data_IF_144026093583
#
_entry.id   IF_144026093583
#
_cell.length_a   1.000
_cell.length_b   1.000
_cell.length_c   1.000
_cell.angle_alpha   90.00
_cell.angle_beta   90.00
_cell.angle_gamma   90.00
#
_symmetry.space_group_name_H-M   'P 1'
#
loop_
_entity.id
_entity.type
_entity.pdbx_description
1 polymer ?
#
# COMPACT_ATOMS: atom_id res chain seq x y z
N UNK A 1 18.31 -1.46 26.49
CA UNK A 1 19.82 -1.87 25.07
C UNK A 1 19.73 -0.57 24.32
N UNK A 2 20.66 0.09 23.99
CA UNK A 2 20.20 1.05 23.25
C UNK A 2 19.78 0.54 21.73
N UNK A 3 18.60 0.66 21.30
CA UNK A 3 18.34 0.29 19.75
C UNK A 3 19.08 0.69 18.62
N UNK A 4 19.41 -0.69 18.19
CA UNK A 4 20.12 -0.98 17.14
C UNK A 4 19.56 0.02 15.77
N UNK A 5 19.68 1.13 15.46
CA UNK A 5 18.98 1.56 14.19
C UNK A 5 18.95 0.73 12.96
N UNK A 6 18.30 0.29 12.85
CA UNK A 6 17.92 -0.71 11.87
C UNK A 6 17.88 0.17 10.22
N UNK A 7 18.78 0.12 9.29
CA UNK A 7 18.83 0.92 7.87
C UNK A 7 18.30 0.19 6.97
N UNK A 8 17.59 -1.20 7.39
CA UNK A 8 16.89 -1.40 6.20
C UNK A 8 15.43 -2.86 6.75
N UNK A 9 14.59 -2.35 6.26
CA UNK A 9 13.48 -3.64 6.45
C UNK A 9 13.46 -4.57 6.45
N UNK A 10 12.66 -5.74 7.26
CA UNK A 10 12.79 -6.90 7.72
C UNK A 10 11.54 -7.68 6.77
N UNK A 11 11.62 -7.75 5.48
CA UNK A 11 10.68 -8.15 4.94
C UNK A 11 10.74 -10.27 4.99
N UNK A 12 11.36 -10.54 5.22
CA UNK A 12 11.53 -12.02 6.04
C UNK A 12 10.31 -12.17 6.56
N UNK A 13 10.12 -11.47 7.85
CA UNK A 13 9.15 -11.40 8.88
C UNK A 13 7.92 -11.57 8.53
N UNK A 14 7.78 -11.01 6.81
CA UNK A 14 6.11 -10.75 6.64
C UNK A 14 5.83 -12.51 6.13
N UNK A 15 6.73 -13.64 6.04
CA UNK A 15 6.78 -15.20 5.85
C UNK A 15 6.56 -15.67 7.12
N UNK A 16 6.90 -15.41 8.53
CA UNK A 16 6.84 -15.96 9.58
C UNK A 16 5.77 -17.49 9.83
N UNK A 17 4.98 -16.44 9.51
CA UNK A 17 3.95 -17.79 9.94
C UNK A 17 3.44 -19.02 8.74
N UNK A 18 4.04 -18.62 7.20
CA UNK A 18 3.63 -19.61 6.19
C UNK A 18 2.53 -19.10 5.49
N UNK A 19 1.85 -17.65 5.81
CA UNK A 19 1.18 -17.19 5.43
C UNK A 19 1.78 -15.71 4.57
N UNK A 20 1.14 -14.86 3.32
CA UNK A 20 1.48 -13.84 3.07
C UNK A 20 0.00 -13.19 2.54
N UNK A 21 -0.60 -12.61 3.71
CA UNK A 21 -1.99 -11.70 3.31
C UNK A 21 -1.90 -10.65 3.02
N UNK A 22 -1.90 -9.98 1.76
CA UNK A 22 -2.47 -8.59 1.19
C UNK A 22 -3.83 -8.03 1.17
N UNK A 23 -3.87 -6.77 1.28
CA UNK A 23 -4.97 -6.08 0.60
C UNK A 23 -4.38 -4.81 -0.28
N UNK A 24 -4.90 -4.36 -1.29
CA UNK A 24 -5.15 -3.40 -2.08
C UNK A 24 -6.44 -2.89 -2.15
N UNK A 25 -6.23 -1.90 -1.36
CA UNK A 25 -7.34 -1.03 -1.90
C UNK A 25 -7.58 0.57 -2.73
N UNK A 26 -8.27 0.13 -3.40
CA UNK A 26 -8.06 1.74 -4.71
C UNK A 26 -8.92 2.37 -4.32
N UNK A 27 -8.93 2.87 -3.33
CA UNK A 27 -9.98 4.25 -2.78
C UNK A 27 -10.54 5.41 -3.76
N UNK A 28 -11.67 6.22 -4.15
CA UNK A 28 -11.87 7.18 -4.61
C UNK A 28 -10.94 8.31 -5.65
N UNK A 29 -10.99 8.65 -6.72
CA UNK A 29 -10.12 9.65 -7.19
C UNK A 29 -10.93 10.62 -7.37
N UNK A 30 -10.02 11.99 -7.39
CA UNK A 30 -11.20 12.98 -7.63
C UNK A 30 -11.57 13.07 -9.49
N UNK A 31 -10.96 12.42 -9.91
CA UNK A 31 -10.74 12.44 -11.61
C UNK A 31 -11.99 11.45 -11.78
N UNK A 32 -12.59 10.75 -10.83
CA UNK A 32 -13.75 9.88 -11.00
C UNK A 32 -13.98 8.54 -11.01
N UNK A 33 -14.88 7.82 -10.91
CA UNK A 33 -15.39 6.26 -11.22
C UNK A 33 -14.95 5.82 -11.99
N UNK A 34 -14.85 6.30 -13.45
CA UNK A 34 -13.63 5.66 -14.77
C UNK A 34 -12.65 5.55 -14.25
N UNK A 35 -12.10 6.42 -13.98
CA UNK A 35 -10.12 6.20 -13.45
C UNK A 35 -10.18 5.31 -12.07
N UNK A 36 -10.95 4.99 -11.40
CA UNK A 36 -10.27 4.11 -10.22
C UNK A 36 -11.08 2.84 -11.01
N UNK A 37 -11.39 2.76 -11.88
CA UNK A 37 -11.95 1.44 -12.29
C UNK A 37 -10.43 0.91 -13.22
N UNK A 38 -10.15 2.29 -14.23
CA UNK A 38 -8.76 1.56 -14.85
C UNK A 38 -7.73 1.07 -13.95
N UNK A 39 -7.57 1.97 -12.66
CA UNK A 39 -5.96 1.60 -12.13
C UNK A 39 -6.69 0.11 -11.51
N UNK A 40 -8.11 -0.53 -10.77
CA UNK A 40 -8.31 -1.54 -10.70
C UNK A 40 -8.40 -2.88 -12.23
N UNK A 41 -8.85 -2.37 -12.78
CA UNK A 41 -8.26 -3.23 -13.75
C UNK A 41 -7.11 -3.48 -14.41
N UNK A 42 -6.15 -2.50 -14.42
CA UNK A 42 -4.56 -2.41 -14.61
C UNK A 42 -3.86 -3.56 -13.06
N UNK A 43 -4.41 -3.41 -12.45
CA UNK A 43 -3.88 -4.18 -10.70
C UNK A 43 -4.49 -5.77 -11.07
N UNK A 44 -5.69 -6.16 -11.06
CA UNK A 44 -5.63 -6.73 -12.08
C UNK A 44 -5.31 -7.89 -13.07
N UNK A 45 -5.10 -7.19 -14.07
CA UNK A 45 -3.90 -7.56 -15.37
C UNK A 45 -2.73 -7.77 -15.09
N UNK A 46 -2.10 -6.89 -14.21
CA UNK A 46 -0.59 -7.04 -13.45
C UNK A 46 -0.67 -8.67 -12.31
N UNK A 47 -1.44 -8.65 -11.68
CA UNK A 47 -1.42 -9.21 -10.40
C UNK A 47 -1.40 -11.10 -11.03
N UNK A 48 -2.19 -11.02 -12.32
CA UNK A 48 -2.54 -12.39 -13.14
C UNK A 48 -0.82 -12.51 -14.22
N UNK A 49 -0.43 -11.48 -14.62
CA UNK A 49 0.91 -11.49 -14.73
C UNK A 49 1.96 -11.91 -13.65
N UNK A 50 2.54 -11.70 -12.86
CA UNK A 50 2.90 -11.99 -11.79
C UNK A 50 2.63 -13.57 -11.28
N UNK A 51 1.76 -14.04 -11.94
CA UNK A 51 1.53 -15.70 -11.56
C UNK A 51 0.72 -16.14 -10.59
N UNK A 52 -0.27 -15.19 -10.19
CA UNK A 52 -1.23 -14.89 -8.92
C UNK A 52 -2.55 -14.87 -9.87
N UNK A 53 -3.27 -16.27 -9.01
CA UNK A 53 -4.82 -17.29 -9.68
C UNK A 53 -5.98 -16.67 -9.02
N UNK A 54 -6.89 -15.82 -10.12
CA UNK A 54 -8.07 -15.46 -9.26
C UNK A 54 -9.17 -16.51 -8.44
N UNK A 55 -9.26 -16.15 -7.38
CA UNK A 55 -9.60 -17.21 -5.96
C UNK A 55 -11.42 -16.70 -6.49
N UNK A 56 -11.37 -15.43 -5.99
CA UNK A 56 -12.90 -14.99 -5.79
C UNK A 56 -13.04 -13.79 -6.53
N UNK A 57 -14.19 -13.81 -6.69
CA UNK A 57 -14.88 -12.33 -7.93
C UNK A 57 -16.17 -11.85 -8.10
N UNK A 58 -16.17 -10.75 -6.85
CA UNK A 58 -17.73 -10.32 -6.51
C UNK A 58 -17.55 -8.54 -7.32
N UNK A 59 -18.50 -7.57 -7.69
CA UNK A 59 -18.62 -6.53 -7.55
C UNK A 59 -17.37 -5.60 -6.70
N UNK A 60 -17.15 -5.06 -7.46
CA UNK A 60 -15.77 -4.03 -6.88
C UNK A 60 -14.37 -5.07 -5.31
N UNK A 61 -14.29 -6.53 -5.95
CA UNK A 61 -13.83 -6.84 -5.06
C UNK A 61 -13.14 -8.64 -6.40
N UNK A 62 -11.90 -8.54 -5.91
CA UNK A 62 -11.07 -9.45 -6.49
C UNK A 62 -10.12 -10.44 -5.15
N UNK A 63 -10.44 -11.41 -4.65
CA UNK A 63 -9.34 -12.65 -4.15
C UNK A 63 -8.66 -13.09 -5.12
N UNK A 64 -6.75 -13.10 -4.84
CA UNK A 64 -6.22 -13.44 -5.50
C UNK A 64 -5.13 -14.36 -4.96
N UNK A 65 -4.75 -15.92 -5.42
CA UNK A 65 -4.23 -16.33 -4.26
C UNK A 65 -3.23 -17.29 -5.42
N UNK A 66 -1.54 -17.65 -4.76
CA UNK A 66 -0.23 -18.40 -5.10
C UNK A 66 0.91 -18.67 -4.12
N UNK A 67 0.99 -20.15 -4.54
CA UNK A 67 1.76 -20.91 -3.59
C UNK A 67 3.34 -20.37 -3.99
N UNK A 68 4.51 -20.06 -2.90
CA UNK A 68 5.70 -19.62 -3.78
C UNK A 68 6.75 -20.55 -2.95
N UNK A 69 8.16 -20.44 -2.97
CA UNK A 69 8.85 -21.15 -2.06
C UNK A 69 9.90 -19.70 -1.62
N UNK A 70 10.05 -19.15 -0.88
CA UNK A 70 10.92 -18.30 0.11
C UNK A 70 11.66 -19.03 1.17
N UNK A 71 13.43 -18.46 0.96
CA UNK A 71 14.32 -19.04 2.28
C UNK A 71 13.83 -20.93 2.52
N UNK A 72 13.48 -21.83 1.60
CA UNK A 72 12.90 -23.03 1.52
C UNK A 72 11.64 -23.80 2.73
N UNK A 73 11.02 -22.61 2.46
CA UNK A 73 9.79 -22.59 3.07
C UNK A 73 8.65 -22.34 1.74
N UNK A 74 7.78 -23.07 2.13
CA UNK A 74 6.55 -22.87 0.76
C UNK A 74 5.52 -22.11 1.96
N UNK A 75 5.19 -20.84 0.79
CA UNK A 75 4.34 -19.69 1.60
C UNK A 75 3.25 -19.72 0.84
N UNK A 76 1.81 -19.37 1.21
CA UNK A 76 0.86 -18.86 0.36
C UNK A 76 0.74 -17.37 0.78
N UNK A 77 0.51 -17.15 -0.41
CA UNK A 77 -0.24 -15.69 -0.51
C UNK A 77 -1.49 -15.56 -0.89
N UNK A 78 -2.18 -14.58 -0.19
CA UNK A 78 -3.49 -14.14 -0.91
C UNK A 78 -3.95 -12.60 -0.93
N UNK A 79 -4.44 -12.54 -1.81
CA UNK A 79 -4.30 -10.80 -2.28
C UNK A 79 -5.55 -10.31 -2.30
N UNK A 80 -6.18 -9.45 -1.72
CA UNK A 80 -7.10 -9.08 -2.24
C UNK A 80 -7.77 -7.89 -2.66
N UNK A 81 -8.16 -7.74 -3.98
CA UNK A 81 -8.02 -6.68 -4.56
C UNK A 81 -9.77 -5.25 -4.28
N UNK A 82 -9.84 -4.51 -3.62
CA UNK A 82 -10.87 -3.58 -3.46
C UNK A 82 -11.27 -2.63 -4.54
N UNK A 83 -11.92 -2.24 -5.04
CA UNK A 83 -12.53 -1.26 -5.66
C UNK A 83 -13.42 -0.34 -4.82
N UNK A 84 -12.92 1.04 -4.12
CA UNK A 84 -13.67 1.51 -2.42
C UNK A 84 -15.35 1.67 -3.26
N UNK A 85 -15.54 2.70 -4.46
CA UNK A 85 -16.67 3.45 -5.07
C UNK A 85 -17.82 1.98 -5.18
N UNK A 86 -17.06 1.33 -5.69
CA UNK A 86 -17.44 0.01 -6.67
C UNK A 86 -17.91 -0.86 -5.63
N UNK A 87 -17.64 -1.45 -4.67
CA UNK A 87 -17.43 -2.51 -3.80
C UNK A 87 -19.35 -2.07 -3.01
N UNK A 88 -19.54 -3.85 -3.21
CA UNK A 88 -21.01 -3.48 -2.67
C UNK A 88 -21.07 -4.20 -0.79
N UNK A 89 -19.82 -3.88 -0.04
CA UNK A 89 -20.13 -4.37 1.38
C UNK A 89 -19.60 -3.04 1.63
N UNK A 90 -18.80 -3.08 3.47
CA UNK A 90 -18.44 -1.89 4.29
C UNK A 90 -17.38 -1.85 3.94
N UNK A 91 -16.84 -1.01 3.27
CA UNK A 91 -15.56 -0.32 2.59
C UNK A 91 -14.35 -0.11 4.56
N UNK A 92 -15.25 0.22 5.25
CA UNK A 92 -14.55 0.47 6.91
C UNK A 92 -14.67 -0.61 7.64
N UNK A 93 -15.58 -1.49 7.42
CA UNK A 93 -15.28 -3.16 8.36
C UNK A 93 -13.83 -3.05 7.07
N UNK A 94 -13.54 -3.74 6.00
CA UNK A 94 -12.54 -4.18 5.16
C UNK A 94 -11.33 -3.20 5.30
N UNK A 95 -11.35 -2.36 5.77
CA UNK A 95 -10.20 -1.07 6.02
C UNK A 95 -9.69 -1.67 7.67
N UNK A 96 -10.68 -1.88 8.54
CA UNK A 96 -10.52 -2.07 10.03
C UNK A 96 -9.71 -3.80 10.04
N UNK A 97 -10.55 -4.64 9.28
CA UNK A 97 -10.04 -5.95 8.98
C UNK A 97 -8.48 -5.90 8.33
N UNK A 98 -7.94 -4.99 7.39
CA UNK A 98 -7.04 -5.34 7.07
C UNK A 98 -5.68 -4.30 7.95
N UNK A 99 -6.20 -3.59 8.40
CA UNK A 99 -5.31 -3.04 9.55
C UNK A 99 -4.94 -4.06 10.51
N UNK A 100 -5.76 -4.86 10.92
CA UNK A 100 -5.88 -5.92 12.11
C UNK A 100 -4.66 -6.81 11.41
N UNK A 101 -5.14 -7.72 9.92
CA UNK A 101 -4.85 -9.10 9.81
C UNK A 101 -3.49 -9.46 8.74
N UNK A 102 -3.34 -8.03 8.00
CA UNK A 102 -2.85 -8.18 6.50
C UNK A 102 -0.95 -8.10 7.10
N UNK A 103 -0.32 -8.78 6.22
CA UNK A 103 1.03 -8.38 6.22
C UNK A 103 1.07 -7.13 5.51
N UNK A 104 0.01 -6.91 4.42
CA UNK A 104 0.89 -6.28 3.45
C UNK A 104 -0.52 -5.16 3.04
N UNK A 105 -0.58 -3.87 3.65
CA UNK A 105 -1.64 -3.04 3.58
C UNK A 105 -1.13 -2.21 2.50
N UNK A 106 -2.07 -2.19 1.31
CA UNK A 106 -1.85 -1.02 -0.03
C UNK A 106 -3.09 -0.24 0.09
N UNK A 107 -2.66 0.95 0.07
CA UNK A 107 -3.73 2.09 -0.29
C UNK A 107 -3.36 2.71 -1.20
N UNK A 108 -4.66 3.19 -2.32
CA UNK A 108 -4.29 4.18 -3.07
C UNK A 108 -5.02 4.71 -3.09
N UNK A 109 -5.05 6.34 -3.01
CA UNK A 109 -6.01 7.60 -2.56
C UNK A 109 -5.72 8.54 -2.63
N UNK A 110 -6.79 9.61 -2.84
CA UNK A 110 -6.41 11.13 -2.97
C UNK A 110 -6.52 11.71 -1.75
N UNK A 111 -5.19 12.25 -1.01
CA UNK A 111 -5.39 13.14 -0.24
C UNK A 111 -5.15 14.45 -0.35
N UNK A 112 -6.33 15.32 -0.26
CA UNK A 112 -6.44 16.37 -0.31
C UNK A 112 -5.44 17.65 0.49
N UNK A 113 -5.54 19.28 0.71
CA UNK A 113 -4.74 19.75 1.12
C UNK A 113 -5.08 19.72 2.79
N UNK A 114 -4.61 18.68 3.69
CA UNK A 114 -6.02 18.30 4.84
C UNK A 114 -5.01 17.09 5.11
N UNK A 115 -5.53 16.97 6.82
CA UNK A 115 -4.68 15.39 7.23
C UNK A 115 -5.38 14.79 6.97
N UNK A 116 -6.21 14.14 5.73
CA UNK A 116 -7.39 13.20 5.94
C UNK A 116 -7.12 12.57 4.20
N UNK A 117 -7.29 11.04 4.34
CA UNK A 117 -7.35 10.33 3.45
C UNK A 117 -8.50 10.02 3.08
N UNK A 118 -9.24 9.65 1.56
CA UNK A 118 -10.43 9.66 1.02
C UNK A 118 -10.68 8.11 0.37
N UNK A 119 -11.70 7.21 1.55
CA UNK A 119 -11.86 5.34 0.96
C UNK A 119 -12.94 5.45 0.36
N UNK A 120 -14.10 6.72 0.73
CA UNK A 120 -15.83 7.00 0.00
C UNK A 120 -15.60 8.31 -0.73
N UNK A 121 -16.90 8.73 -0.80
CA UNK A 121 -17.04 10.22 -1.09
C UNK A 121 -17.25 10.90 0.03
N UNK A 122 -17.18 10.91 1.06
CA UNK A 122 -16.85 11.26 2.40
C UNK A 122 -15.12 11.22 3.15
N UNK A 123 -14.46 11.74 3.06
CA UNK A 123 -13.03 12.24 3.22
C UNK A 123 -12.55 12.11 4.18
N UNK A 124 -13.26 11.98 5.17
CA UNK A 124 -13.44 11.83 7.07
C UNK A 124 -13.01 10.30 7.31
N UNK A 125 -13.34 9.76 6.49
CA UNK A 125 -13.59 8.11 6.68
C UNK A 125 -12.21 7.31 7.45
N UNK A 126 -11.45 7.79 6.93
CA UNK A 126 -9.53 7.07 7.20
C UNK A 126 -9.23 7.58 8.21
N UNK A 127 -8.81 8.83 8.66
CA UNK A 127 -8.57 9.30 9.57
C UNK A 127 -9.15 8.97 11.18
N UNK A 128 -10.37 8.37 11.28
CA UNK A 128 -11.08 7.54 12.24
C UNK A 128 -11.00 6.35 12.45
N UNK A 129 -11.10 5.51 10.89
CA UNK A 129 -10.95 4.00 10.79
C UNK A 129 -9.25 3.77 11.69
N UNK A 130 -8.54 4.81 11.14
CA UNK A 130 -6.76 4.69 11.37
C UNK A 130 -6.76 5.03 13.07
N UNK A 131 -7.60 5.66 14.15
CA UNK A 131 -7.52 5.72 15.06
C UNK A 131 -8.19 4.63 16.05
N UNK A 132 -9.16 3.67 15.25
CA UNK A 132 -9.62 2.88 16.15
C UNK A 132 -9.29 1.30 16.07
N UNK A 133 -8.45 1.28 14.99
CA UNK A 133 -8.00 0.00 14.35
C UNK A 133 -6.41 -0.16 14.92
N UNK A 134 -5.54 0.63 15.64
CA UNK A 134 -4.58 0.80 16.18
C UNK A 134 -4.03 0.50 17.46
N UNK A 135 -5.57 0.72 18.06
CA UNK A 135 -5.87 0.33 19.59
C UNK A 135 -6.25 -1.13 19.85
N UNK A 136 -6.30 -1.93 19.01
CA UNK A 136 -6.60 -3.53 18.99
C UNK A 136 -4.99 -4.62 19.38
N UNK A 137 -5.38 -5.31 20.16
CA UNK A 137 -4.61 -6.08 20.64
C UNK A 137 -4.18 -7.23 19.93
N UNK A 138 -4.65 -7.53 19.18
CA UNK A 138 -4.62 -8.56 18.26
C UNK A 138 -4.23 -8.90 16.94
N UNK A 139 -3.50 -7.39 16.64
CA UNK A 139 -3.02 -6.84 15.24
C UNK A 139 -2.04 -7.72 15.03
N UNK A 140 -1.27 -7.79 14.05
CA UNK A 140 -0.01 -8.58 13.72
C UNK A 140 1.05 -7.63 14.32
N UNK A 141 2.28 -8.52 14.78
CA UNK A 141 3.56 -7.77 15.13
C UNK A 141 4.56 -7.03 14.35
N UNK A 142 4.03 -7.44 12.97
CA UNK A 142 4.92 -6.81 11.51
C UNK A 142 4.21 -7.12 10.58
N UNK A 143 3.83 -5.58 9.83
CA UNK A 143 3.47 -5.38 8.59
C UNK A 143 4.05 -4.63 8.14
N UNK A 144 3.86 -4.61 6.54
CA UNK A 144 4.42 -3.92 5.82
C UNK A 144 2.92 -2.59 4.62
N UNK A 145 3.09 -1.61 5.33
CA UNK A 145 2.55 -0.34 4.86
C UNK A 145 2.67 0.42 3.64
N UNK A 146 2.04 0.97 2.38
CA UNK A 146 2.04 1.30 1.10
C UNK A 146 0.86 2.13 0.86
N UNK A 147 1.19 3.32 1.50
CA UNK A 147 0.18 4.58 0.59
C UNK A 147 0.34 5.15 -0.27
N UNK A 148 -0.22 5.70 -1.08
CA UNK A 148 -0.19 5.71 -2.82
C UNK A 148 -0.59 6.59 -2.66
N UNK A 149 -0.78 8.27 -2.23
CA UNK A 149 -1.23 9.24 -2.25
C UNK A 149 -0.44 10.00 -2.24
N UNK A 150 -0.75 11.73 -2.67
CA UNK A 150 -0.08 12.51 -2.93
C UNK A 150 0.11 12.85 -1.99
N UNK A 151 1.48 13.52 -1.31
CA UNK A 151 1.90 14.21 0.31
C UNK A 151 1.86 13.71 1.06
N UNK A 152 1.43 11.78 1.02
CA UNK A 152 2.10 10.90 1.86
C UNK A 152 2.93 11.11 2.94
N UNK A 153 3.78 11.46 3.04
CA UNK A 153 5.09 11.64 4.07
C UNK A 153 4.09 12.78 5.20
N UNK A 154 3.82 13.58 4.71
CA UNK A 154 2.94 14.80 5.66
C UNK A 154 2.05 14.16 6.22
N UNK A 155 1.29 13.54 5.90
CA UNK A 155 -0.04 12.13 6.28
C UNK A 155 0.73 11.62 7.25
N UNK A 156 1.79 10.70 6.97
CA UNK A 156 2.62 9.77 7.85
C UNK A 156 3.33 11.06 8.80
N UNK A 157 4.05 12.05 8.93
CA UNK A 157 4.19 12.69 10.12
C UNK A 157 3.52 13.49 10.82
N UNK A 158 2.44 13.42 10.59
CA UNK A 158 0.91 14.38 11.09
C UNK A 158 0.37 13.81 11.68
N UNK A 159 -0.45 12.64 11.30
CA UNK A 159 -1.18 11.49 11.48
C UNK A 159 -0.40 10.30 12.22
N UNK A 160 -0.05 9.61 10.60
CA UNK A 160 -0.24 8.33 10.81
C UNK A 160 0.96 7.83 11.94
N UNK A 161 2.02 8.33 12.20
CA UNK A 161 3.64 7.94 13.00
C UNK A 161 2.92 7.72 14.38
N UNK A 162 1.55 8.66 14.88
CA UNK A 162 1.24 8.74 15.79
C UNK A 162 0.64 7.07 16.66
N UNK A 163 0.07 6.61 15.63
CA UNK A 163 -0.60 4.95 15.87
C UNK A 163 0.13 3.79 15.45
N UNK A 164 0.98 3.99 14.67
CA UNK A 164 2.26 2.88 14.13
C UNK A 164 3.03 2.62 14.73
N UNK A 165 3.28 1.50 15.72
CA UNK A 165 5.02 1.17 16.47
C UNK A 165 6.11 0.90 15.36
N UNK A 166 6.46 -0.20 15.70
CA UNK A 166 7.69 -0.52 14.35
C UNK A 166 7.22 -1.19 13.64
N UNK A 167 7.08 -0.51 12.56
CA UNK A 167 6.14 -0.47 11.07
C UNK A 167 6.99 -0.16 9.87
N UNK A 168 6.97 -1.48 9.00
CA UNK A 168 8.11 -1.11 7.84
C UNK A 168 6.87 -0.03 6.96
N UNK A 169 7.17 1.71 6.47
CA UNK A 169 6.41 2.20 5.51
C UNK A 169 6.78 2.47 4.72
N UNK A 170 5.85 2.45 3.34
CA UNK A 170 6.64 2.90 2.04
C UNK A 170 5.67 4.19 1.53
N UNK A 171 6.49 5.01 1.32
CA UNK A 171 5.57 6.68 0.70
C UNK A 171 6.14 7.18 -0.45
N UNK A 172 4.82 7.69 -0.82
CA UNK A 172 5.28 8.89 -1.90
C UNK A 172 6.07 10.23 -1.47
N UNK A 173 6.96 10.55 -1.43
CA UNK A 173 7.28 11.92 -1.10
C UNK A 173 6.18 12.97 -1.88
N UNK A 174 6.37 13.21 -2.87
CA UNK A 174 4.99 14.63 -3.08
C UNK A 174 4.16 14.33 -4.31
N UNK A 175 4.20 13.59 -5.16
CA UNK A 175 3.30 13.59 -6.13
C UNK A 175 3.25 11.65 -6.20
N UNK A 176 1.71 11.51 -6.79
CA UNK A 176 1.15 10.34 -6.95
C UNK A 176 0.99 10.47 -8.65
N UNK A 177 1.16 9.62 -9.51
CA UNK A 177 1.17 9.40 -10.72
C UNK A 177 -0.64 8.39 -10.46
N UNK A 178 -1.76 8.92 -10.63
CA UNK A 178 -3.01 8.45 -10.12
C UNK A 178 -3.53 7.40 -10.84
N UNK A 179 -2.48 7.16 -11.80
CA UNK A 179 -3.01 5.90 -13.64
C UNK A 179 -2.11 4.41 -12.91
N UNK A 180 -0.78 4.93 -12.01
CA UNK A 180 -0.02 4.27 -11.96
C UNK A 180 -0.10 3.08 -10.77
N UNK A 181 -0.43 2.13 -10.84
CA UNK A 181 -0.23 0.43 -10.03
C UNK A 181 1.17 -0.14 -9.39
N UNK A 182 1.42 -0.02 -10.71
CA UNK A 182 2.97 -1.01 -11.29
C UNK A 182 4.17 -0.98 -10.41
N UNK A 183 4.03 0.01 -9.32
CA UNK A 183 5.01 -0.41 -8.34
C UNK A 183 4.68 -1.22 -7.11
N UNK A 184 3.32 -1.11 -6.78
CA UNK A 184 2.56 -1.89 -5.81
C UNK A 184 2.65 -3.75 -6.62
N UNK A 185 2.46 -3.34 -7.46
CA UNK A 185 2.48 -5.10 -8.06
C UNK A 185 3.81 -5.68 -7.97
N UNK A 186 5.15 -4.16 -8.32
CA UNK A 186 6.45 -5.21 -8.34
C UNK A 186 6.75 -5.19 -7.17
N UNK A 187 6.47 -4.58 -6.05
CA UNK A 187 6.70 -4.25 -4.77
C UNK A 187 6.76 -6.25 -4.35
N UNK A 188 4.91 -6.73 -4.71
CA UNK A 188 4.41 -7.77 -4.22
C UNK A 188 5.12 -9.07 -5.02
N UNK A 189 5.38 -8.71 -6.24
CA UNK A 189 6.63 -9.46 -7.08
C UNK A 189 7.91 -9.86 -6.52
N UNK A 190 8.64 -8.73 -6.10
CA UNK A 190 10.01 -8.94 -5.40
C UNK A 190 9.79 -8.98 -4.38
N UNK A 191 8.97 -8.93 -3.04
CA UNK A 191 8.78 -9.81 -1.98
C UNK A 191 8.56 -11.25 -2.20
N UNK A 192 7.48 -11.25 -2.75
CA UNK A 192 7.70 -13.28 -3.51
C UNK A 192 9.10 -13.70 -3.81
N UNK A 193 9.43 -12.92 -4.53
CA UNK A 193 10.77 -13.69 -5.00
C UNK A 193 12.17 -13.51 -4.15
N UNK A 194 12.10 -12.65 -3.03
CA UNK A 194 13.29 -12.51 -2.05
C UNK A 194 14.19 -11.48 -2.30
N UNK A 195 13.68 -10.51 -3.29
CA UNK A 195 14.98 -9.43 -3.73
C UNK A 195 15.29 -8.69 -2.24
N UNK A 196 16.35 -8.35 -2.01
CA UNK A 196 16.49 -7.32 -0.96
C UNK A 196 15.93 -6.27 -1.34
N UNK A 197 16.14 -4.97 -0.21
CA UNK A 197 15.59 -3.70 0.02
C UNK A 197 15.91 -2.62 -1.44
N UNK A 198 17.05 -2.61 -1.30
CA UNK A 198 17.31 -1.79 -2.96
C UNK A 198 16.94 -1.91 -4.14
N UNK A 199 16.77 -3.44 -4.22
CA UNK A 199 16.20 -4.07 -5.39
C UNK A 199 15.25 -3.91 -5.65
N UNK A 200 14.16 -4.13 -4.39
CA UNK A 200 12.73 -3.73 -4.52
C UNK A 200 12.44 -2.47 -4.59
N UNK A 201 13.27 -1.55 -4.03
CA UNK A 201 13.36 0.30 -4.03
C UNK A 201 13.38 0.65 -5.54
N UNK A 202 14.67 -0.01 -6.56
CA UNK A 202 15.19 0.85 -7.70
C UNK A 202 14.09 -0.12 -8.47
N UNK A 203 13.64 -1.48 -8.66
CA UNK A 203 12.44 -1.96 -9.71
C UNK A 203 10.98 -1.20 -9.41
N UNK A 204 10.66 -0.87 -8.43
CA UNK A 204 9.61 -0.09 -7.81
C UNK A 204 9.88 1.34 -8.72
N UNK A 205 10.49 2.19 -8.52
CA UNK A 205 10.95 3.16 -9.04
C UNK A 205 11.26 3.32 -10.53
N UNK A 206 12.18 2.28 -11.06
CA UNK A 206 11.19 1.87 -13.17
C UNK A 206 10.28 1.52 -13.03
N UNK A 207 9.54 0.85 -12.87
CA UNK A 207 8.10 1.41 -13.08
C UNK A 207 7.06 2.17 -12.52
N UNK A 208 7.73 2.93 -11.55
CA UNK A 208 7.04 4.66 -11.62
C UNK A 208 7.76 5.75 -12.64
N UNK A 209 8.74 5.41 -12.79
CA UNK A 209 9.28 6.14 -14.70
C UNK A 209 9.58 7.72 -14.11
N UNK A 210 9.90 8.30 -15.29
CA UNK A 210 10.19 9.92 -14.86
C UNK A 210 8.67 10.60 -14.17
N UNK A 211 8.95 11.32 -13.14
CA UNK A 211 7.88 11.62 -12.32
C UNK A 211 6.78 13.05 -13.33
N UNK A 212 5.65 12.69 -13.36
CA UNK A 212 5.06 13.61 -14.43
C UNK A 212 5.05 15.07 -13.49
N UNK A 213 4.93 15.98 -14.18
CA UNK A 213 5.01 17.50 -13.66
C UNK A 213 3.64 18.23 -14.14
N UNK A 214 2.84 18.31 -13.35
CA UNK A 214 1.44 19.44 -13.76
C UNK A 214 1.98 20.02 -14.02
N UNK A 215 1.04 21.11 -15.25
CA UNK A 215 1.48 22.61 -15.60
C UNK A 215 1.52 23.65 -14.42
N UNK A 216 0.48 23.09 -13.34
CA UNK A 216 -0.30 24.05 -12.68
C UNK A 216 1.02 23.18 -11.26
N UNK A 217 2.09 23.07 -11.19
CA UNK A 217 2.96 22.65 -9.60
C UNK A 217 3.49 23.77 -9.53
N UNK A 218 3.91 24.50 -8.62
CA UNK A 218 4.65 25.28 -8.13
C UNK A 218 6.72 25.24 -8.66
N UNK A 219 6.96 25.80 -9.00
CA UNK A 219 8.64 26.04 -9.54
C UNK A 219 9.50 25.32 -8.31
N UNK A 220 8.90 25.30 -6.92
CA UNK A 220 9.33 25.16 -5.75
C UNK A 220 9.26 23.28 -5.62
N UNK A 221 7.93 23.05 -6.07
CA UNK A 221 7.65 21.53 -5.88
C UNK A 221 8.19 21.11 -7.15
N UNK A 222 8.86 21.66 -8.45
CA UNK A 222 9.77 20.75 -9.18
C UNK A 222 11.43 20.68 -8.94
N UNK A 223 11.76 20.83 -7.43
CA UNK A 223 12.88 20.53 -7.12
C UNK A 223 13.11 19.68 -5.41
N UNK A 224 11.74 19.13 -5.42
CA UNK A 224 11.51 18.14 -4.62
C UNK A 224 12.20 16.52 -5.28
N UNK A 225 13.03 16.00 -3.91
CA UNK A 225 13.07 14.38 -4.42
C UNK A 225 11.97 13.22 -4.99
N UNK A 226 10.89 13.41 -5.66
CA UNK A 226 10.26 12.81 -5.79
C UNK A 226 9.99 11.31 -6.00
N UNK A 227 11.19 10.79 -4.90
CA UNK A 227 11.09 8.91 -5.23
C UNK A 227 10.86 8.37 -3.80
N UNK A 228 10.04 7.30 -4.22
CA UNK A 228 9.87 6.42 -3.04
C UNK A 228 10.68 6.82 -1.67
N UNK A 229 9.85 7.13 -0.67
CA UNK A 229 10.49 7.13 0.62
C UNK A 229 9.85 6.34 1.43
N UNK A 230 11.36 5.13 2.10
CA UNK A 230 10.66 4.16 2.83
C UNK A 230 11.22 4.83 4.60
N UNK A 231 10.26 4.21 5.22
CA UNK A 231 10.46 4.63 7.04
C UNK A 231 10.43 3.42 7.29
N UNK A 232 11.61 2.60 7.73
CA UNK A 232 11.63 1.68 9.06
C UNK A 232 12.12 2.30 10.29
N UNK A 233 10.45 2.06 11.04
CA UNK A 233 10.55 2.50 12.30
C UNK A 233 11.21 0.99 13.35
N UNK A 234 12.18 1.75 13.98
CA UNK A 234 13.12 0.73 15.29
C UNK A 234 12.64 1.46 16.54
N UNK A 235 12.41 0.58 17.37
CA UNK A 235 12.51 0.63 19.08
C UNK A 235 13.59 1.33 19.26
#
# INVERSE_FOLDING_TARGET
MPGKNRTAPRYDILFSEGEFNGTLLIGPDPLGATFDYGVFLEARRRLRLIGLTLTDSKRGFEEYQKVFNFNNRVIRARIRLFLGRNFGGDVQEIWRESLTNEDLIYLKTHAGYGKHLSLSDDVSFFTDAMKEGFDRPERKPYQLYYLDCCKSEMYYKDVFRKYVGGVDLILHKWFCDYKIIGPAVVLIRELMAGSDFETMVLKMNDEYGIPHFDAEDDPADMRLDRKMVTYSLSD
#
